data_IF_842171813072
#
_entry.id   IF_842171813072
#
_cell.length_a   1.000
_cell.length_b   1.000
_cell.length_c   1.000
_cell.angle_alpha   90.00
_cell.angle_beta   90.00
_cell.angle_gamma   90.00
#
_symmetry.space_group_name_H-M   'P 1'
#
loop_
_entity.id
_entity.type
_entity.pdbx_description
1 polymer ?
#
# COMPACT_ATOMS: atom_id res chain seq x y z
N UNK A 1 -12.77 -8.07 -0.97
CA UNK A 1 -11.67 -7.59 -1.43
C UNK A 1 -9.93 -8.12 -1.07
N UNK A 2 -9.06 -8.27 -2.01
CA UNK A 2 -7.32 -8.08 -1.51
C UNK A 2 -7.35 -6.96 -2.08
N UNK A 3 -6.85 -5.96 -0.77
CA UNK A 3 -6.41 -5.11 -0.69
C UNK A 3 -5.31 -4.53 -0.70
N UNK A 4 -4.04 -4.31 -1.57
CA UNK A 4 -2.59 -4.40 -1.31
C UNK A 4 -2.31 -2.86 -1.08
N UNK A 5 -1.76 -2.34 -0.47
CA UNK A 5 -1.54 -1.06 0.27
C UNK A 5 -0.22 -0.46 0.26
N UNK A 6 0.19 0.95 -0.77
CA UNK A 6 1.15 1.54 -0.54
C UNK A 6 1.89 2.36 0.39
N UNK A 7 3.23 2.10 0.37
CA UNK A 7 3.98 2.79 1.32
C UNK A 7 3.42 4.21 1.84
N UNK A 8 3.01 5.22 0.88
CA UNK A 8 2.61 6.47 1.09
C UNK A 8 1.26 6.63 2.26
N UNK A 9 0.13 5.22 1.50
CA UNK A 9 -1.03 5.36 2.68
C UNK A 9 -0.67 4.46 3.74
N UNK A 10 0.59 4.17 4.20
CA UNK A 10 0.75 3.52 5.38
C UNK A 10 1.32 4.84 6.03
N UNK A 11 1.95 5.48 5.68
CA UNK A 11 2.89 6.79 6.22
C UNK A 11 1.69 7.53 6.77
N UNK A 12 0.29 8.07 5.76
CA UNK A 12 -0.40 8.78 6.23
C UNK A 12 -1.30 8.47 7.21
N UNK A 13 -1.55 6.94 6.90
CA UNK A 13 -2.44 6.54 7.72
C UNK A 13 -1.84 6.76 9.18
N UNK A 14 -0.64 6.36 9.25
CA UNK A 14 0.40 6.44 10.56
C UNK A 14 0.45 7.47 11.61
N UNK A 15 0.43 8.79 10.71
CA UNK A 15 0.64 10.37 11.20
C UNK A 15 -0.66 10.81 11.34
N UNK A 16 -1.70 10.67 10.44
CA UNK A 16 -3.07 11.69 10.30
C UNK A 16 -4.49 10.70 11.30
N UNK A 17 -4.56 10.13 12.06
CA UNK A 17 -5.54 9.34 12.64
C UNK A 17 -6.82 9.94 12.05
N UNK A 18 -6.89 10.78 11.83
CA UNK A 18 -8.14 11.51 11.08
C UNK A 18 -8.36 11.33 9.50
N UNK A 19 -7.60 11.39 9.02
CA UNK A 19 -7.01 11.81 7.68
C UNK A 19 -8.00 10.52 6.79
N UNK A 20 -7.70 10.82 5.93
CA UNK A 20 -8.67 10.27 4.55
C UNK A 20 -7.68 8.27 4.22
N UNK A 21 -6.32 9.16 4.78
CA UNK A 21 -5.62 7.34 3.98
C UNK A 21 -5.87 6.36 5.76
N UNK A 22 -5.76 7.03 6.80
CA UNK A 22 -6.28 6.45 7.94
C UNK A 22 -7.50 5.51 8.12
N UNK A 23 -8.73 6.62 7.32
CA UNK A 23 -10.28 5.74 6.78
C UNK A 23 -10.14 4.42 5.75
N UNK A 24 -9.17 4.87 4.54
CA UNK A 24 -8.58 3.82 4.23
C UNK A 24 -8.50 2.78 4.62
N UNK A 25 -7.01 2.70 5.21
CA UNK A 25 -6.45 1.72 5.66
C UNK A 25 -7.81 1.05 6.70
N UNK A 26 -8.40 1.76 7.48
CA UNK A 26 -9.18 1.17 8.30
C UNK A 26 -10.58 -0.12 7.68
N UNK A 27 -10.72 0.65 6.77
CA UNK A 27 -11.79 -0.25 5.64
C UNK A 27 -10.79 -1.29 5.42
N UNK A 28 -10.19 -1.16 4.67
CA UNK A 28 -9.04 -2.24 4.24
C UNK A 28 -8.85 -3.72 4.93
N UNK A 29 -8.59 -2.94 6.35
CA UNK A 29 -7.98 -4.08 6.64
C UNK A 29 -9.36 -4.88 7.89
N UNK A 30 -10.34 -4.21 7.71
CA UNK A 30 -11.81 -4.47 8.01
C UNK A 30 -12.35 -5.87 7.27
N UNK A 31 -13.03 -7.13 7.75
CA UNK A 31 -13.58 -7.77 7.20
C UNK A 31 -14.85 -7.41 6.25
N UNK A 32 -15.04 -7.43 4.92
CA UNK A 32 -14.36 -8.53 4.43
C UNK A 32 -13.42 -8.52 4.06
N UNK A 33 -12.72 -7.13 3.66
CA UNK A 33 -11.46 -7.02 3.01
C UNK A 33 -10.31 -7.73 3.44
N UNK A 34 -8.83 -8.03 2.38
CA UNK A 34 -8.48 -8.63 3.37
C UNK A 34 -6.97 -7.83 2.59
N UNK A 35 -6.18 -7.42 3.63
CA UNK A 35 -5.33 -6.72 3.64
C UNK A 35 -3.87 -6.99 3.35
N UNK A 36 -2.80 -6.45 2.49
CA UNK A 36 -1.99 -6.93 1.87
C UNK A 36 -0.59 -5.98 1.97
N UNK A 37 0.19 -6.09 2.40
CA UNK A 37 1.75 -5.35 2.22
C UNK A 37 2.85 -6.01 2.14
N UNK A 38 3.75 -5.98 1.28
CA UNK A 38 4.91 -6.42 0.92
C UNK A 38 6.21 -6.37 1.89
N UNK A 39 7.28 -6.82 1.77
CA UNK A 39 8.39 -6.58 2.60
C UNK A 39 8.95 -5.15 2.08
N UNK A 40 9.05 -4.83 1.03
CA UNK A 40 9.34 -3.92 0.45
C UNK A 40 8.62 -2.28 0.92
N UNK A 41 7.67 -2.12 0.84
CA UNK A 41 6.28 -1.75 1.54
C UNK A 41 7.09 -1.19 2.90
N UNK A 42 7.22 -2.55 3.75
CA UNK A 42 7.05 -2.25 4.97
C UNK A 42 9.08 -1.54 5.59
N UNK A 43 10.02 -1.75 4.58
CA UNK A 43 11.35 -1.96 4.58
C UNK A 43 11.27 0.38 4.21
N UNK A 44 10.43 0.56 3.60
CA UNK A 44 10.52 1.69 2.42
C UNK A 44 9.59 2.88 3.54
N UNK A 45 8.41 2.18 4.60
CA UNK A 45 8.28 2.99 5.60
C UNK A 45 8.89 3.05 6.61
N UNK A 46 9.30 2.33 7.42
CA UNK A 46 10.72 2.08 8.09
C UNK A 46 11.69 3.93 7.47
N UNK A 47 12.35 3.64 6.20
CA UNK A 47 13.44 4.47 5.48
C UNK A 47 12.90 5.84 5.64
N UNK A 48 11.24 5.60 5.44
CA UNK A 48 10.66 6.98 5.43
C UNK A 48 11.05 7.87 6.77
N UNK A 49 10.60 6.92 7.97
CA UNK A 49 10.88 7.62 8.96
C UNK A 49 11.64 7.80 9.93
N UNK A 50 12.65 6.91 9.64
CA UNK A 50 14.23 7.49 9.63
C UNK A 50 14.59 8.55 9.45
N UNK A 51 14.37 8.59 7.65
CA UNK A 51 14.48 10.11 7.52
C UNK A 51 14.08 11.07 7.97
N UNK A 52 12.41 11.28 8.00
CA UNK A 52 11.83 11.91 8.00
C UNK A 52 11.16 12.61 9.89
N UNK A 53 11.63 11.43 10.35
CA UNK A 53 11.04 11.37 11.87
C UNK A 53 11.82 10.24 12.89
N UNK A 54 12.80 10.43 12.83
CA UNK A 54 13.60 9.63 13.80
C UNK A 54 13.51 9.31 15.08
N UNK A 55 12.78 10.76 15.91
CA UNK A 55 12.33 10.74 17.26
C UNK A 55 11.23 10.14 17.28
N UNK A 56 10.72 9.75 16.37
CA UNK A 56 9.03 8.98 16.26
C UNK A 56 9.31 6.99 16.24
N UNK A 57 10.60 6.81 16.70
CA UNK A 57 10.58 5.24 16.38
C UNK A 57 9.24 4.58 17.33
N UNK A 58 8.95 5.01 18.71
CA UNK A 58 8.41 4.02 18.95
C UNK A 58 6.53 3.85 18.52
N UNK A 59 6.31 5.28 17.88
CA UNK A 59 4.73 5.45 17.16
C UNK A 59 5.41 4.18 16.07
N UNK A 60 6.38 4.64 15.79
CA UNK A 60 6.51 3.25 13.88
C UNK A 60 6.45 1.87 14.70
N UNK A 61 6.75 2.19 15.92
CA UNK A 61 7.32 0.31 15.92
C UNK A 61 5.29 -0.47 16.75
N UNK A 62 4.86 1.08 17.32
CA UNK A 62 3.74 0.35 17.98
C UNK A 62 2.55 0.24 16.07
N UNK A 63 2.76 1.08 15.41
CA UNK A 63 1.89 0.89 14.06
C UNK A 63 2.37 0.00 13.32
N UNK A 64 3.43 -0.73 13.20
CA UNK A 64 4.42 -1.80 12.82
C UNK A 64 3.44 -3.03 13.49
N UNK A 65 3.47 -3.21 14.75
CA UNK A 65 3.06 -4.37 15.36
C UNK A 65 1.33 -4.34 15.37
N UNK A 66 0.93 -3.17 15.50
CA UNK A 66 -0.70 -3.50 15.36
C UNK A 66 -0.70 -3.86 13.12
N UNK A 67 -0.18 -3.47 12.48
CA UNK A 67 -0.04 -3.59 10.94
C UNK A 67 0.24 -5.60 11.09
N UNK A 68 1.09 -6.00 11.77
CA UNK A 68 1.62 -7.17 11.82
C UNK A 68 0.48 -7.91 12.27
N UNK A 69 -0.59 -7.95 12.83
CA UNK A 69 -1.64 -8.33 13.75
C UNK A 69 -2.85 -8.68 13.08
N UNK A 70 -3.11 -7.65 11.36
CA UNK A 70 -3.95 -7.42 10.61
C UNK A 70 -4.04 -7.48 9.36
N UNK A 71 -2.54 -7.36 8.77
CA UNK A 71 -2.09 -7.56 7.74
C UNK A 71 -1.67 -8.70 7.07
N UNK A 72 -1.61 -9.19 6.07
CA UNK A 72 -0.58 -10.14 5.57
C UNK A 72 0.53 -9.74 5.16
N UNK A 73 1.60 -9.97 5.57
CA UNK A 73 3.08 -9.33 5.04
C UNK A 73 3.58 -10.30 3.81
N UNK A 74 3.48 -10.11 2.70
CA UNK A 74 3.85 -10.72 1.47
C UNK A 74 6.11 -10.46 1.28
N UNK A 75 6.79 -11.74 0.63
CA UNK A 75 7.60 -11.01 -0.22
C UNK A 75 7.52 -10.92 -1.49
N UNK A 76 8.51 -9.42 -1.61
CA UNK A 76 8.39 -9.21 -3.30
C UNK A 76 9.24 -10.13 -4.11
N UNK A 77 8.34 -10.33 -5.01
CA UNK A 77 9.05 -11.26 -6.21
C UNK A 77 10.11 -10.99 -6.81
N UNK A 78 11.06 -11.25 -7.18
CA UNK A 78 12.62 -10.68 -7.94
C UNK A 78 12.06 -10.26 -9.34
N UNK A 79 13.06 -9.11 -9.61
CA UNK A 79 12.90 -8.43 -11.11
C UNK A 79 12.64 -9.64 -12.32
N UNK A 80 12.87 -10.69 -12.07
CA UNK A 80 12.91 -11.91 -13.08
C UNK A 80 11.23 -12.55 -13.29
N UNK A 81 10.67 -11.92 -12.07
CA UNK A 81 9.31 -12.08 -12.40
C UNK A 81 8.95 -10.78 -12.76
N UNK A 82 8.99 -9.21 -13.52
CA UNK A 82 8.22 -8.24 -13.74
C UNK A 82 7.51 -8.85 -15.11
N UNK A 83 6.38 -8.29 -14.78
CA UNK A 83 5.13 -8.68 -15.72
C UNK A 83 4.64 -7.15 -16.67
N UNK A 84 3.92 -7.77 -17.59
CA UNK A 84 3.63 -6.77 -18.66
C UNK A 84 3.19 -5.24 -17.68
N UNK A 85 3.44 -4.21 -18.52
CA UNK A 85 2.92 -2.79 -17.65
C UNK A 85 3.97 -2.16 -16.95
N UNK A 86 4.13 -3.76 -15.90
CA UNK A 86 5.69 -2.81 -14.44
C UNK A 86 6.41 -2.11 -15.59
N UNK A 87 6.85 -1.94 -16.21
CA UNK A 87 7.62 -1.05 -16.87
C UNK A 87 7.42 0.06 -17.51
N UNK A 88 6.13 0.15 -17.67
CA UNK A 88 5.58 1.24 -18.01
C UNK A 88 5.49 2.69 -16.98
N UNK A 89 5.64 2.19 -15.72
CA UNK A 89 5.36 3.14 -14.75
C UNK A 89 6.43 3.82 -14.95
N UNK A 90 6.22 4.99 -14.69
CA UNK A 90 7.47 6.28 -14.67
C UNK A 90 8.69 6.03 -13.70
N UNK A 91 8.48 5.72 -12.18
CA UNK A 91 9.30 5.56 -11.32
C UNK A 91 9.61 4.21 -11.01
N UNK A 92 10.94 3.78 -11.10
CA UNK A 92 11.17 2.54 -10.95
C UNK A 92 11.15 2.26 -9.34
N UNK A 93 10.57 2.78 -8.62
CA UNK A 93 10.75 2.39 -7.37
C UNK A 93 9.22 1.84 -7.11
N UNK A 94 7.98 2.27 -7.76
CA UNK A 94 6.84 1.86 -7.80
C UNK A 94 6.84 0.10 -8.40
N UNK A 95 7.79 -0.09 -9.40
CA UNK A 95 7.44 -1.56 -9.86
C UNK A 95 7.50 -2.64 -9.19
N UNK A 96 8.79 -2.57 -8.09
CA UNK A 96 8.23 -3.67 -6.85
C UNK A 96 7.07 -3.92 -6.47
N UNK A 97 6.28 -2.77 -6.42
CA UNK A 97 4.64 -2.62 -5.51
C UNK A 97 3.63 -3.19 -6.68
N UNK A 98 3.85 -2.70 -7.36
CA UNK A 98 2.85 -3.18 -8.43
C UNK A 98 3.20 -5.06 -8.74
N UNK A 99 4.55 -5.19 -8.70
CA UNK A 99 4.37 -6.80 -8.80
C UNK A 99 4.11 -7.81 -7.94
N UNK A 100 4.47 -7.11 -6.61
CA UNK A 100 4.34 -7.61 -5.51
C UNK A 100 2.49 -7.69 -5.68
N UNK A 101 1.67 -7.06 -6.00
CA UNK A 101 0.52 -6.94 -5.76
C UNK A 101 -0.44 -7.70 -6.87
N UNK A 102 0.16 -7.67 -7.85
CA UNK A 102 -0.24 -8.82 -8.92
C UNK A 102 0.52 -10.34 -8.30
N UNK A 103 1.44 -10.50 -8.14
CA UNK A 103 1.97 -11.32 -7.62
C UNK A 103 0.88 -12.36 -6.64
N UNK A 104 0.43 -11.51 -5.75
CA UNK A 104 -0.61 -11.79 -4.28
C UNK A 104 -2.01 -11.43 -4.81
N UNK A 105 -2.64 -11.85 -6.47
CA UNK A 105 -3.70 -11.84 -6.85
C UNK A 105 -4.44 -10.66 -6.14
N UNK A 106 -4.14 -9.48 -5.43
CA UNK A 106 -4.72 -8.32 -5.25
C UNK A 106 -5.98 -7.50 -6.31
N UNK A 107 -7.02 -7.53 -5.59
CA UNK A 107 -7.70 -6.80 -6.35
C UNK A 107 -7.87 -5.33 -6.87
N UNK A 108 -7.17 -4.67 -5.58
CA UNK A 108 -7.29 -3.29 -5.57
C UNK A 108 -5.59 -2.86 -4.84
N UNK A 109 -4.78 -2.46 -5.98
CA UNK A 109 -3.71 -1.75 -5.20
C UNK A 109 -4.35 -0.20 -4.44
N UNK A 110 -4.19 0.38 -2.75
CA UNK A 110 -4.16 1.60 -2.99
C UNK A 110 -2.92 2.57 -2.85
N UNK A 111 -3.07 3.19 -2.96
CA UNK A 111 -1.91 4.36 -3.59
C UNK A 111 -2.29 5.77 -3.24
N UNK A 112 -1.65 6.74 -3.03
CA UNK A 112 -1.70 8.02 -3.69
C UNK A 112 -0.57 8.77 -4.41
N UNK A 113 -0.03 7.82 -5.05
CA UNK A 113 0.87 7.83 -5.87
C UNK A 113 0.55 8.08 -7.38
N UNK A 114 0.73 9.55 -8.12
CA UNK A 114 0.29 9.79 -8.89
C UNK A 114 0.56 9.25 -10.46
N UNK A 115 2.27 8.68 -10.33
CA UNK A 115 3.11 7.66 -11.08
C UNK A 115 2.03 6.11 -11.32
N UNK A 116 1.42 5.92 -9.93
CA UNK A 116 0.68 4.49 -10.46
C UNK A 116 -0.57 4.80 -10.47
N UNK A 117 -1.40 5.72 -10.29
CA UNK A 117 -2.80 6.14 -10.42
C UNK A 117 -3.24 6.87 -11.91
N UNK A 118 -1.88 7.39 -13.05
CA UNK A 118 -1.95 7.90 -13.94
C UNK A 118 -1.59 6.73 -15.21
N UNK A 119 -0.77 5.54 -14.80
CA UNK A 119 -0.68 4.64 -15.69
C UNK A 119 -1.87 3.94 -15.61
N UNK A 120 -1.98 3.37 -17.07
CA UNK A 120 -2.46 2.56 -17.49
C UNK A 120 -2.42 0.87 -17.02
N UNK A 121 -3.01 0.84 -15.52
CA UNK A 121 -2.70 -0.58 -15.03
C UNK A 121 -4.33 -0.63 -14.92
N UNK A 122 -4.82 -2.04 -15.34
CA UNK A 122 -5.81 -2.47 -15.64
C UNK A 122 -5.96 -3.52 -14.23
N UNK A 123 -4.85 -4.29 -14.38
CA UNK A 123 -4.95 -5.63 -13.10
C UNK A 123 -3.83 -4.61 -11.89
N UNK A 124 -3.56 -5.08 -10.61
CA UNK A 124 -4.86 -4.73 -9.92
C UNK A 124 -5.35 -3.31 -10.34
N UNK A 125 -6.82 -3.36 -9.74
CA UNK A 125 -7.14 -2.09 -10.19
C UNK A 125 -6.74 -0.73 -9.13
N UNK A 126 -6.05 0.44 -9.63
CA UNK A 126 -5.22 1.48 -8.70
C UNK A 126 -6.12 2.09 -8.27
N UNK A 127 -5.93 2.58 -6.96
CA UNK A 127 -7.50 3.84 -6.44
C UNK A 127 -6.71 4.47 -5.36
N UNK A 128 -7.20 5.60 -5.61
CA UNK A 128 -6.55 6.22 -4.39
C UNK A 128 -7.29 5.70 -3.12
N UNK A 129 -7.20 6.88 -1.82
CA UNK A 129 -7.93 6.52 -0.46
C UNK A 129 -9.11 7.17 -1.01
N UNK A 130 -9.30 8.27 -1.30
CA UNK A 130 -10.29 8.82 -1.96
C UNK A 130 -11.46 8.08 -2.58
N UNK A 131 -10.78 7.77 -3.61
CA UNK A 131 -11.34 6.51 -4.88
C UNK A 131 -12.25 5.43 -3.69
N UNK A 132 -11.12 5.04 -3.13
CA UNK A 132 -11.54 3.70 -2.15
C UNK A 132 -12.71 3.52 -1.35
N UNK A 133 -12.40 4.64 -0.82
CA UNK A 133 -13.79 4.55 0.54
C UNK A 133 -15.40 5.44 -0.51
N UNK A 134 -15.02 6.17 -1.60
CA UNK A 134 -15.98 6.12 -2.43
C UNK A 134 -16.84 4.86 -2.84
N UNK A 135 -15.79 4.41 -3.50
CA UNK A 135 -16.54 2.90 -4.25
C UNK A 135 -16.79 2.18 -2.60
N UNK A 136 -16.32 2.09 -1.42
CA UNK A 136 -16.65 1.30 -0.04
C UNK A 136 -18.24 2.27 0.13
N UNK A 137 -18.60 3.38 0.49
CA UNK A 137 -19.63 4.07 0.66
C UNK A 137 -20.67 3.29 -0.32
N UNK A 138 -20.66 3.35 -2.02
CA UNK A 138 -21.65 2.46 -2.84
C UNK A 138 -22.07 1.70 -2.12
N UNK A 139 -20.90 0.92 -1.46
CA UNK A 139 -21.11 -0.62 -1.23
C UNK A 139 -22.32 -0.96 -0.37
#
# INVERSE_FOLDING_TARGET
MRVFIDTNVLFSASLFPSGGASRAYNVAVAAPNDAIVSDYVVDELKSVYARKFPAKTAALDSFLAALASTVEIVFTPDEAKTEKGETEIRDPADHPVLRAARHTSADILLTGDKDLLEAAVDNPRVMSPKEFLDAADLA
#
